data_IF_941464467468
#
_entry.id   IF_941464467468
#
_cell.length_a   1.000
_cell.length_b   1.000
_cell.length_c   1.000
_cell.angle_alpha   90.00
_cell.angle_beta   90.00
_cell.angle_gamma   90.00
#
_symmetry.space_group_name_H-M   'P 1'
#
loop_
_entity.id
_entity.type
_entity.pdbx_description
1 polymer ?
#
# COMPACT_ATOMS: atom_id res chain seq x y z
N UNK A 1 -9.74 -15.49 7.02
CA UNK A 1 -9.39 -15.17 5.65
C UNK A 1 -8.18 -14.59 4.91
N UNK A 2 -7.67 -14.78 4.16
CA UNK A 2 -6.03 -13.81 3.92
C UNK A 2 -6.27 -12.76 3.13
N UNK A 3 -6.34 -11.40 3.70
CA UNK A 3 -6.49 -10.12 3.72
C UNK A 3 -5.34 -9.65 2.43
N UNK A 4 -5.65 -9.90 1.33
CA UNK A 4 -4.74 -9.54 -0.13
C UNK A 4 -4.63 -7.52 0.28
N UNK A 5 -2.95 -7.01 0.40
CA UNK A 5 -3.04 -5.93 0.23
C UNK A 5 -1.89 -5.32 -0.62
N UNK A 6 -2.21 -4.46 -0.93
CA UNK A 6 -1.94 -3.90 -2.50
C UNK A 6 -0.56 -2.41 -1.78
N UNK A 7 0.21 -2.33 -2.51
CA UNK A 7 1.37 -1.30 -1.78
C UNK A 7 1.65 -0.62 -3.64
N UNK A 8 1.08 0.96 -3.70
CA UNK A 8 1.39 1.41 -4.70
C UNK A 8 2.06 2.32 -4.96
N UNK A 9 2.60 2.98 -5.57
CA UNK A 9 3.71 4.18 -5.57
C UNK A 9 4.15 5.13 -6.65
N UNK A 10 4.45 6.43 -6.51
CA UNK A 10 4.26 7.24 -7.52
C UNK A 10 6.11 7.95 -7.27
N UNK A 11 6.68 7.84 -8.44
CA UNK A 11 8.35 8.24 -7.89
C UNK A 11 9.09 7.27 -7.54
N UNK A 12 10.71 7.44 -7.79
CA UNK A 12 11.10 6.93 -7.16
C UNK A 12 12.05 6.55 -5.80
N UNK A 13 11.81 7.81 -5.36
CA UNK A 13 11.74 7.81 -3.69
C UNK A 13 10.07 6.84 -2.65
N UNK A 14 9.48 7.04 -2.84
CA UNK A 14 7.61 6.10 -3.23
C UNK A 14 8.36 4.94 -3.28
N UNK A 15 8.82 4.38 -4.33
CA UNK A 15 9.06 3.27 -4.61
C UNK A 15 9.81 2.47 -3.47
N UNK A 16 11.05 3.13 -3.21
CA UNK A 16 12.11 2.69 -1.89
C UNK A 16 11.14 2.51 -1.07
N UNK A 17 10.15 3.21 -0.63
CA UNK A 17 9.26 2.64 0.62
C UNK A 17 7.80 2.03 0.85
N UNK A 18 7.47 1.82 -0.71
CA UNK A 18 6.59 1.18 -1.00
C UNK A 18 7.22 -0.45 -0.60
N UNK A 19 8.75 -0.74 -0.93
CA UNK A 19 9.52 -1.42 -0.82
C UNK A 19 9.41 -1.57 0.30
N UNK A 20 10.01 -1.30 1.38
CA UNK A 20 10.15 -1.50 2.74
C UNK A 20 8.81 -1.56 3.26
N UNK A 21 7.70 -1.04 2.82
CA UNK A 21 6.20 -1.73 3.68
C UNK A 21 5.84 -2.87 3.82
N UNK A 22 6.28 -3.36 2.15
CA UNK A 22 5.93 -4.63 1.39
C UNK A 22 6.81 -5.47 2.43
N UNK A 23 7.85 -5.55 2.49
CA UNK A 23 8.60 -6.15 3.22
C UNK A 23 8.79 -6.30 4.80
N UNK A 24 7.82 -5.45 5.39
CA UNK A 24 7.36 -5.50 6.89
C UNK A 24 5.82 -6.23 7.13
N UNK A 25 5.73 -5.84 6.10
CA UNK A 25 4.07 -6.41 5.98
C UNK A 25 3.88 -8.16 5.89
N UNK A 26 5.16 -8.42 5.18
CA UNK A 26 5.54 -10.00 4.79
C UNK A 26 5.89 -10.70 6.03
N UNK A 27 6.86 -9.42 6.59
CA UNK A 27 7.33 -10.44 8.18
C UNK A 27 6.19 -10.18 8.90
N UNK A 28 5.10 -9.70 8.97
CA UNK A 28 4.10 -10.01 9.69
C UNK A 28 3.40 -10.82 8.96
N UNK A 29 3.49 -11.56 8.08
CA UNK A 29 2.46 -13.15 7.78
C UNK A 29 1.28 -12.29 6.70
N UNK A 30 1.36 -11.02 6.37
CA UNK A 30 0.44 -10.54 5.73
C UNK A 30 0.69 -10.70 4.06
N UNK A 31 -0.27 -10.94 3.19
CA UNK A 31 0.01 -11.15 1.74
C UNK A 31 -0.21 -9.50 1.21
N UNK A 32 1.49 -9.49 0.62
CA UNK A 32 1.22 -8.21 -0.20
C UNK A 32 1.70 -8.34 -1.48
N UNK A 33 0.68 -7.45 -2.33
CA UNK A 33 0.91 -7.16 -3.23
C UNK A 33 1.68 -5.73 -3.98
N UNK A 34 2.42 -5.99 -5.38
CA UNK A 34 3.12 -4.22 -5.92
C UNK A 34 3.09 -3.99 -7.16
N UNK A 35 2.95 -3.30 -7.64
CA UNK A 35 3.27 -3.13 -9.37
C UNK A 35 4.75 -3.30 -9.29
N UNK A 36 5.18 -4.06 -10.25
CA UNK A 36 6.61 -3.86 -10.83
C UNK A 36 6.49 -2.54 -11.99
N UNK A 37 7.46 -1.88 -11.91
CA UNK A 37 8.38 -0.64 -13.26
C UNK A 37 7.76 0.64 -12.67
N UNK A 38 7.05 1.52 -13.71
CA UNK A 38 6.86 2.58 -13.56
C UNK A 38 5.52 2.76 -14.22
N UNK A 39 4.61 2.13 -13.52
CA UNK A 39 3.07 2.00 -14.08
C UNK A 39 2.22 3.27 -13.52
N UNK A 40 1.64 3.71 -14.59
CA UNK A 40 0.61 5.09 -13.72
C UNK A 40 -0.21 4.48 -12.57
N UNK A 41 -0.44 5.33 -11.72
CA UNK A 41 -1.28 4.95 -10.19
C UNK A 41 -2.47 4.30 -11.08
N UNK A 42 -2.96 5.03 -12.03
CA UNK A 42 -4.63 4.22 -12.40
C UNK A 42 -3.94 2.82 -12.65
N UNK A 43 -2.83 2.48 -13.50
CA UNK A 43 -3.14 1.16 -13.41
C UNK A 43 -2.64 0.54 -12.93
N UNK A 44 -1.92 0.98 -11.56
CA UNK A 44 -1.46 0.12 -10.12
C UNK A 44 -2.80 -0.14 -9.70
N UNK A 45 -3.61 0.62 -9.47
CA UNK A 45 -5.27 0.49 -8.65
C UNK A 45 -6.00 -0.44 -9.54
N UNK A 46 -5.98 -0.52 -10.97
CA UNK A 46 -6.96 -1.64 -11.39
C UNK A 46 -6.48 -2.91 -11.28
N UNK A 47 -5.02 -2.80 -10.72
CA UNK A 47 -4.22 -4.47 -10.58
C UNK A 47 -4.53 -4.29 -9.47
N UNK A 48 -4.45 -3.80 -8.26
CA UNK A 48 -5.02 -3.83 -6.93
C UNK A 48 -6.49 -4.47 -6.69
N UNK A 49 -7.01 -3.84 -7.65
CA UNK A 49 -8.87 -4.56 -8.00
C UNK A 49 -8.69 -5.59 -8.37
N UNK A 50 -7.84 -5.89 -9.38
CA UNK A 50 -8.14 -7.69 -10.27
C UNK A 50 -7.52 -8.33 -9.32
N UNK A 51 -6.05 -8.29 -8.38
CA UNK A 51 -5.85 -9.25 -7.60
C UNK A 51 -6.61 -9.21 -6.18
N UNK A 52 -8.00 -8.42 -6.15
CA UNK A 52 -9.05 -8.83 -5.08
C UNK A 52 -8.34 -7.90 -3.97
N UNK A 53 -7.57 -7.23 -3.71
CA UNK A 53 -6.83 -6.59 -2.58
C UNK A 53 -7.85 -5.28 -1.97
N UNK A 54 -7.65 -5.94 -0.45
CA UNK A 54 -9.14 -5.27 -0.05
C UNK A 54 -8.56 -3.61 0.26
N UNK A 55 -7.19 -3.74 0.61
CA UNK A 55 -6.65 -2.21 1.19
C UNK A 55 -5.63 -1.95 0.18
N UNK A 56 -5.20 -0.89 -0.33
CA UNK A 56 -4.40 -0.48 -1.07
C UNK A 56 -3.80 0.76 -0.81
N UNK A 57 -2.49 0.59 -0.49
CA UNK A 57 -1.30 2.03 0.31
C UNK A 57 -1.01 2.33 -0.80
N UNK A 58 -0.57 3.91 -0.92
CA UNK A 58 -0.18 4.65 -1.80
C UNK A 58 1.15 5.58 -1.21
N UNK A 59 2.37 5.54 -1.99
CA UNK A 59 2.99 6.25 -1.72
C UNK A 59 3.68 7.03 -3.03
N UNK A 60 3.00 8.48 -2.48
CA UNK A 60 4.15 9.46 -3.54
C UNK A 60 4.68 10.23 -3.02
N UNK A 61 5.18 11.21 -3.07
CA UNK A 61 6.33 12.29 -3.20
C UNK A 61 6.31 13.04 -1.54
N UNK A 62 4.96 13.38 -1.26
CA UNK A 62 4.67 14.52 -0.15
C UNK A 62 4.35 13.07 1.23
N UNK A 63 3.58 12.28 0.98
CA UNK A 63 3.86 10.75 1.54
C UNK A 63 5.12 10.81 2.34
N UNK A 64 5.97 10.12 1.09
CA UNK A 64 7.60 9.61 1.56
C UNK A 64 8.08 11.33 2.28
N UNK A 65 7.78 12.15 2.07
CA UNK A 65 8.52 13.55 2.81
C UNK A 65 7.85 13.55 4.15
N UNK A 66 6.45 13.49 4.48
CA UNK A 66 5.65 13.00 5.97
C UNK A 66 5.95 11.88 6.51
N UNK A 67 6.53 10.94 6.07
CA UNK A 67 6.54 9.73 6.97
C UNK A 67 5.38 9.00 7.20
N UNK A 68 4.41 9.22 6.24
CA UNK A 68 2.60 8.95 6.24
C UNK A 68 2.79 8.26 4.91
N UNK A 69 1.54 7.73 4.96
CA UNK A 69 1.03 6.55 3.54
C UNK A 69 -0.47 6.71 3.59
N UNK A 70 -0.78 6.82 2.35
CA UNK A 70 -2.22 6.85 2.15
C UNK A 70 -2.79 5.30 2.11
N UNK A 71 -3.94 4.69 2.51
CA UNK A 71 -4.54 3.60 2.26
C UNK A 71 -6.08 4.10 1.99
N UNK A 72 -6.18 3.22 1.25
CA UNK A 72 -7.45 2.99 0.25
C UNK A 72 -8.24 1.98 0.75
N UNK A 73 -9.60 1.77 0.82
CA UNK A 73 -10.38 0.59 0.92
C UNK A 73 -11.02 0.58 -0.85
N UNK A 74 -10.59 -0.31 -1.12
CA UNK A 74 -10.90 -1.29 -2.65
C UNK A 74 -12.86 -1.36 -2.68
N UNK A 75 -13.38 -1.20 -1.36
CA UNK A 75 -14.42 -1.87 -1.12
C UNK A 75 -15.14 -0.52 -1.10
N UNK A 76 -15.58 0.21 -0.20
CA UNK A 76 -15.90 1.46 0.22
C UNK A 76 -15.52 2.50 -0.89
N UNK A 77 -14.30 2.70 -1.23
CA UNK A 77 -13.73 4.08 -1.80
C UNK A 77 -12.86 4.90 -0.98
N UNK A 78 -13.26 4.82 0.42
CA UNK A 78 -12.66 5.46 1.35
C UNK A 78 -11.34 5.43 1.12
N UNK A 79 -10.58 6.60 1.70
CA UNK A 79 -8.95 6.84 1.87
C UNK A 79 -8.88 7.67 2.82
N UNK A 80 -7.27 7.65 3.63
CA UNK A 80 -7.16 7.72 4.86
C UNK A 80 -5.73 7.58 4.79
N UNK A 81 -5.32 8.42 5.46
CA UNK A 81 -3.81 8.93 5.65
C UNK A 81 -3.42 8.35 7.44
N UNK A 82 -2.15 7.57 7.37
CA UNK A 82 -1.60 7.21 8.74
C UNK A 82 -0.24 6.91 8.03
N UNK A 83 0.81 6.92 9.53
CA UNK A 83 1.59 6.85 9.87
C UNK A 83 2.41 5.41 9.33
N UNK A 84 3.56 5.39 8.16
CA UNK A 84 4.49 4.35 8.22
C UNK A 84 4.50 3.04 8.72
N UNK A 85 4.85 3.27 10.10
CA UNK A 85 5.23 2.72 11.58
C UNK A 85 3.72 2.23 12.08
N UNK A 86 3.06 2.26 11.82
CA UNK A 86 1.34 1.69 12.11
C UNK A 86 0.68 1.10 11.34
N UNK A 87 1.36 1.18 10.26
CA UNK A 87 0.05 0.51 9.18
C UNK A 87 -0.15 -0.89 9.61
N UNK A 88 1.92 -1.50 9.81
CA UNK A 88 1.68 -3.19 10.61
C UNK A 88 0.61 -3.49 12.05
N UNK A 89 0.46 -2.21 12.33
CA UNK A 89 -0.32 -2.46 13.96
C UNK A 89 -1.91 -2.54 13.64
N UNK A 90 -2.34 -1.63 12.86
CA UNK A 90 -3.70 -1.33 11.56
C UNK A 90 -3.87 -2.66 11.30
N UNK A 91 -3.24 -3.58 10.45
CA UNK A 91 -3.64 -4.77 9.85
C UNK A 91 -3.63 -6.04 10.86
N UNK A 92 -3.11 -5.81 11.94
CA UNK A 92 -2.57 -7.17 12.91
C UNK A 92 -3.29 -6.75 14.07
N UNK A 93 -4.49 -5.93 14.20
CA UNK A 93 -5.73 -5.78 15.33
C UNK A 93 -7.10 -6.48 14.76
N UNK A 94 -7.01 -6.69 13.39
CA UNK A 94 -8.10 -7.06 12.60
C UNK A 94 -8.08 -8.28 12.48
#
# INVERSE_FOLDING_TARGET
EVQAIFVAYVGDEAKAEAIKLAAELRRAGILVYWSFGSKSLKAQMRQANVLGAEYTFIFGEDEVKNGTVVYRDMVEGEQWEVEVGEVVALLTQV
#
